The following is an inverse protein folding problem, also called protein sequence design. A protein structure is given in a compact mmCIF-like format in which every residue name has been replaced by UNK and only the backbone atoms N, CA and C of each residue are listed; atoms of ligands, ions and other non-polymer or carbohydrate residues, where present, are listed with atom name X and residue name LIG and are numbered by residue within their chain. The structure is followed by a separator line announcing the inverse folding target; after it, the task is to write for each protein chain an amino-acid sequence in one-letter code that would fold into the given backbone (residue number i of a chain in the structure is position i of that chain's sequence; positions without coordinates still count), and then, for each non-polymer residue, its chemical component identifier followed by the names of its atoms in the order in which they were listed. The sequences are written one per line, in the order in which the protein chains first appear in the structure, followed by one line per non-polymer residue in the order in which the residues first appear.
data_IF_276043016322
#
_entry.id   IF_276043016322
#
_cell.length_a   1.000
_cell.length_b   1.000
_cell.length_c   1.000
_cell.angle_alpha   90.00
_cell.angle_beta   90.00
_cell.angle_gamma   90.00
#
_symmetry.space_group_name_H-M   'P 1'
#
loop_
_entity.id
_entity.type
_entity.pdbx_description
1 polymer ?
#
# COMPACT_ATOMS: atom_id res chain seq x y z
N UNK A 1 16.64 0.09 -4.19
CA UNK A 1 15.32 -0.08 -3.60
C UNK A 1 15.06 0.13 -2.79
N UNK A 2 13.84 -0.17 -2.39
CA UNK A 2 13.54 -0.06 -0.74
C UNK A 2 12.57 -1.18 -0.56
N UNK A 3 12.30 -1.33 0.58
CA UNK A 3 10.86 -1.79 1.56
C UNK A 3 10.47 -0.86 2.09
N UNK A 4 9.27 -0.76 1.96
CA UNK A 4 7.94 0.02 2.19
C UNK A 4 8.04 -0.83 3.74
N UNK A 5 7.61 0.03 4.71
CA UNK A 5 6.46 -0.18 6.00
C UNK A 5 5.02 -1.34 5.31
N UNK A 6 5.12 -2.27 5.89
CA UNK A 6 3.69 -2.56 5.19
C UNK A 6 2.30 -1.80 5.33
N UNK A 7 1.81 -1.79 4.66
CA UNK A 7 0.32 -0.84 4.94
C UNK A 7 -0.23 -2.01 5.83
N UNK A 8 -1.30 -1.51 6.54
CA UNK A 8 -2.32 -2.22 7.54
C UNK A 8 -3.34 -1.89 6.91
N UNK A 9 -4.54 -3.06 6.27
CA UNK A 9 -5.55 -3.03 5.51
C UNK A 9 -6.78 -2.22 5.97
N UNK A 10 -6.53 -1.84 7.44
CA UNK A 10 -7.19 -0.35 8.05
C UNK A 10 -7.24 0.54 7.21
N UNK A 11 -5.83 1.06 7.14
CA UNK A 11 -5.32 2.70 6.21
C UNK A 11 -5.53 2.56 5.00
N UNK A 12 -5.52 1.09 4.55
CA UNK A 12 -6.11 0.95 2.54
C UNK A 12 -7.27 0.91 2.86
N UNK A 13 -8.19 0.78 3.94
CA UNK A 13 -9.97 0.74 3.33
C UNK A 13 -9.97 2.41 4.37
N UNK A 14 -9.40 3.15 4.71
CA UNK A 14 -10.25 4.19 5.31
C UNK A 14 -9.73 5.54 3.81
N UNK A 15 -8.45 4.49 3.14
CA UNK A 15 -7.71 5.44 1.68
C UNK A 15 -8.77 5.47 0.56
N UNK A 16 -9.71 3.84 0.61
CA UNK A 16 -10.68 3.64 -0.34
C UNK A 16 -11.70 4.66 0.08
N UNK A 17 -12.15 4.84 1.08
CA UNK A 17 -13.28 5.38 1.30
C UNK A 17 -13.32 6.60 1.40
N UNK A 18 -12.05 7.02 1.73
CA UNK A 18 -11.52 8.90 1.29
C UNK A 18 -12.07 9.06 -0.12
N UNK A 19 -11.48 8.49 -0.73
CA UNK A 19 -11.53 8.44 -2.33
C UNK A 19 -12.54 8.40 -3.09
N UNK A 20 -13.48 7.60 -2.29
CA UNK A 20 -14.72 7.41 -2.74
C UNK A 20 -15.69 8.63 -2.35
N UNK A 21 -15.50 8.82 -1.06
CA UNK A 21 -16.58 10.06 -0.44
C UNK A 21 -15.86 11.56 -1.27
N UNK A 22 -14.96 12.01 -1.67
CA UNK A 22 -14.58 12.54 -2.69
C UNK A 22 -15.12 13.09 -3.85
N UNK A 23 -15.33 11.73 -4.16
CA UNK A 23 -16.18 11.68 -6.05
C UNK A 23 -17.55 11.89 -5.69
N UNK A 24 -17.84 11.29 -4.77
CA UNK A 24 -19.58 11.25 -4.49
C UNK A 24 -20.17 12.73 -3.96
N UNK A 25 -18.87 13.45 -2.91
CA UNK A 25 -19.03 14.62 -2.57
C UNK A 25 -18.89 15.98 -3.69
N UNK A 26 -17.87 15.43 -4.66
CA UNK A 26 -17.87 16.59 -6.30
C UNK A 26 -16.61 17.02 -6.25
N UNK A 27 -15.45 16.92 -4.79
CA UNK A 27 -14.73 18.01 -4.14
C UNK A 27 -13.55 16.90 -5.39
N UNK A 28 -13.61 16.12 -6.39
CA UNK A 28 -12.57 15.95 -7.33
C UNK A 28 -13.84 15.65 -8.74
N UNK A 29 -13.44 16.42 -9.66
CA UNK A 29 -14.20 16.10 -11.07
C UNK A 29 -14.48 14.90 -11.71
N UNK A 30 -12.97 14.25 -12.15
CA UNK A 30 -13.23 13.30 -12.55
C UNK A 30 -12.53 12.32 -12.06
N UNK A 31 -12.69 10.81 -12.26
CA UNK A 31 -12.86 9.53 -11.90
C UNK A 31 -11.99 8.71 -11.91
N UNK A 32 -10.57 9.68 -13.01
CA UNK A 32 -9.06 8.87 -12.82
C UNK A 32 -9.40 8.04 -14.31
N UNK A 33 -9.69 7.78 -14.44
CA UNK A 33 -9.82 5.85 -15.29
C UNK A 33 -10.50 6.07 -16.44
N UNK A 34 -10.07 7.15 -17.32
CA UNK A 34 -10.24 7.06 -18.36
C UNK A 34 -9.96 6.40 -19.46
N UNK A 35 -9.19 5.48 -18.89
CA UNK A 35 -8.98 3.98 -19.95
C UNK A 35 -9.85 3.23 -19.47
N UNK A 36 -10.79 2.79 -18.96
CA UNK A 36 -11.49 1.78 -18.43
C UNK A 36 -13.18 2.74 -18.44
N UNK A 37 -13.69 3.80 -18.64
CA UNK A 37 -14.00 4.64 -17.46
C UNK A 37 -15.92 4.94 -18.62
N UNK A 38 -15.55 4.51 -19.62
CA UNK A 38 -16.82 4.37 -20.78
C UNK A 38 -17.88 6.24 -20.88
N UNK A 39 -18.82 5.65 -21.00
CA UNK A 39 -19.94 6.95 -21.27
C UNK A 39 -20.89 6.85 -19.92
N UNK A 40 -20.58 6.09 -18.78
CA UNK A 40 -21.19 6.48 -17.37
C UNK A 40 -20.95 7.76 -16.80
N UNK A 41 -21.30 8.93 -17.24
CA UNK A 41 -20.96 10.07 -16.41
C UNK A 41 -19.27 10.79 -16.93
N UNK A 42 -19.62 10.18 -18.46
CA UNK A 42 -17.90 10.85 -19.51
C UNK A 42 -16.57 10.78 -18.57
N UNK A 43 -16.75 9.69 -17.57
CA UNK A 43 -15.16 9.83 -16.77
C UNK A 43 -15.64 10.68 -15.44
N UNK A 44 -16.69 11.12 -15.61
CA UNK A 44 -16.59 12.51 -14.18
C UNK A 44 -17.44 11.84 -12.94
N UNK A 45 -17.28 12.14 -11.49
CA UNK A 45 -17.73 12.09 -10.51
C UNK A 45 -19.08 12.76 -10.44
N UNK A 46 -19.82 12.61 -9.13
CA UNK A 46 -21.12 13.24 -9.03
C UNK A 46 -20.65 14.90 -9.16
N UNK A 47 -21.83 15.34 -9.41
CA UNK A 47 -22.01 17.01 -8.80
C UNK A 47 -22.10 16.91 -7.35
N UNK A 48 -21.74 18.13 -6.50
CA UNK A 48 -22.02 18.38 -4.76
C UNK A 48 -23.42 18.01 -4.70
N UNK A 49 -23.61 17.01 -4.29
CA UNK A 49 -25.14 16.94 -3.59
C UNK A 49 -25.99 16.16 -4.64
N UNK A 50 -25.48 16.02 -5.82
CA UNK A 50 -26.40 15.02 -6.59
C UNK A 50 -26.86 13.49 -6.00
N UNK A 51 -25.74 13.00 -5.38
CA UNK A 51 -25.37 11.65 -5.37
C UNK A 51 -25.91 11.03 -3.83
N UNK A 52 -26.86 12.13 -3.15
CA UNK A 52 -26.95 11.18 -1.47
C UNK A 52 -26.54 11.12 -0.59
N UNK A 53 -26.80 10.37 0.39
CA UNK A 53 -26.42 9.26 1.13
C UNK A 53 -25.93 8.16 0.62
N UNK A 54 -24.76 7.52 0.46
CA UNK A 54 -24.40 6.12 -0.14
C UNK A 54 -24.27 5.28 0.47
N UNK A 55 -25.22 4.33 1.37
CA UNK A 55 -24.79 3.30 2.36
C UNK A 55 -24.20 2.17 1.96
N UNK A 56 -24.16 1.47 0.80
CA UNK A 56 -23.18 0.90 0.60
C UNK A 56 -22.55 1.09 -1.40
N UNK A 57 -21.17 1.62 -1.24
CA UNK A 57 -20.47 1.56 -2.59
C UNK A 57 -20.59 0.27 -3.51
N UNK A 58 -20.88 -0.87 -3.23
CA UNK A 58 -20.96 -2.12 -3.69
C UNK A 58 -22.37 -2.14 -4.71
N UNK A 59 -23.01 -1.56 -3.85
CA UNK A 59 -24.28 -1.57 -5.08
C UNK A 59 -24.41 -0.19 -6.15
N UNK A 60 -23.40 0.71 -6.17
CA UNK A 60 -23.34 1.58 -7.15
C UNK A 60 -22.70 1.64 -8.71
N UNK A 61 -21.23 0.32 -8.33
CA UNK A 61 -21.01 -0.14 -9.51
C UNK A 61 -20.41 0.98 -10.47
N UNK A 62 -20.03 2.07 -9.53
CA UNK A 62 -19.15 2.73 -10.10
C UNK A 62 -17.62 2.52 -10.05
N UNK A 63 -16.77 2.69 -11.10
CA UNK A 63 -15.64 2.69 -11.32
C UNK A 63 -14.71 4.02 -10.98
N UNK A 64 -13.82 4.41 -10.06
CA UNK A 64 -13.35 4.72 -9.71
C UNK A 64 -12.11 4.84 -9.44
N UNK A 65 -10.38 5.66 -9.72
CA UNK A 65 -9.18 5.62 -9.41
C UNK A 65 -8.80 6.81 -8.86
N UNK A 66 -9.22 6.72 -7.50
CA UNK A 66 -8.37 7.68 -6.47
C UNK A 66 -7.38 8.68 -6.85
N UNK A 67 -7.44 9.83 -6.54
CA UNK A 67 -6.66 10.55 -6.60
C UNK A 67 -5.51 11.14 -5.74
N UNK A 68 -6.02 10.71 -4.11
CA UNK A 68 -4.76 10.60 -3.20
C UNK A 68 -4.76 9.11 -3.12
N UNK A 69 -3.20 9.33 -3.11
CA UNK A 69 -2.10 8.20 -2.78
C UNK A 69 -2.04 7.67 -1.43
N UNK A 70 -2.12 6.64 -1.40
CA UNK A 70 -1.70 5.56 0.13
C UNK A 70 0.06 5.90 0.42
N UNK A 71 0.58 7.13 1.26
CA UNK A 71 1.94 7.40 1.33
C UNK A 71 2.44 6.92 2.89
N UNK A 72 3.48 5.88 2.41
CA UNK A 72 4.45 5.55 3.89
C UNK A 72 5.64 6.19 3.75
N UNK A 73 6.58 6.42 4.89
CA UNK A 73 7.94 6.11 4.90
C UNK A 73 8.62 4.81 4.94
N UNK A 74 9.78 3.98 3.77
CA UNK A 74 10.26 2.86 3.52
C UNK A 74 10.45 2.65 4.75
N UNK A 75 11.19 1.45 5.64
CA UNK A 75 11.40 1.04 6.81
C UNK A 75 13.12 0.74 6.61
N UNK A 76 13.50 0.66 5.01
CA UNK A 76 14.48 -0.08 5.09
C UNK A 76 15.34 0.28 3.64
N UNK A 77 15.72 0.78 3.14
CA UNK A 77 16.13 1.35 1.52
C UNK A 77 18.03 0.21 1.39
N UNK A 78 18.14 -0.11 0.48
CA UNK A 78 18.81 -0.59 -0.22
C UNK A 78 19.51 0.37 -1.00
N UNK A 79 20.97 0.22 -1.03
CA UNK A 79 22.04 1.08 -2.37
C UNK A 79 22.10 0.06 -3.06
N UNK A 80 22.48 -0.07 -4.52
CA UNK A 80 22.90 -1.24 -5.46
C UNK A 80 22.36 -2.26 -5.45
N UNK A 81 21.00 -3.05 -4.58
CA UNK A 81 20.35 -4.33 -4.28
C UNK A 81 19.22 -3.67 -5.30
N UNK A 82 18.29 -4.73 -5.98
CA UNK A 82 17.46 -4.33 -6.51
C UNK A 82 16.66 -5.81 -5.63
N UNK A 83 15.67 -5.54 -5.06
CA UNK A 83 14.61 -6.58 -4.64
C UNK A 83 13.63 -7.24 -5.89
N UNK A 84 13.39 -8.65 -5.69
CA UNK A 84 12.41 -9.08 -6.74
C UNK A 84 11.57 -9.79 -6.11
N UNK A 85 11.70 -10.41 -5.23
CA UNK A 85 10.51 -10.54 -4.27
C UNK A 85 10.39 -10.51 -2.41
N UNK A 86 9.15 -10.23 -2.28
CA UNK A 86 9.51 -10.49 -0.41
C UNK A 86 7.95 -11.62 -0.11
N UNK A 87 8.35 -12.13 1.03
CA UNK A 87 7.83 -13.09 1.57
C UNK A 87 7.49 -12.90 3.17
N UNK A 88 6.70 -13.22 3.67
CA UNK A 88 6.63 -12.77 5.41
C UNK A 88 6.29 -14.20 6.14
N UNK A 89 6.57 -14.77 6.96
CA UNK A 89 6.53 -16.04 8.11
C UNK A 89 6.71 -15.22 9.70
N UNK A 90 5.54 -15.44 10.26
CA UNK A 90 5.49 -15.07 11.32
C UNK A 90 5.42 -16.53 12.19
N UNK A 91 6.32 -16.73 13.03
CA UNK A 91 6.15 -17.44 14.30
C UNK A 91 5.37 -16.74 15.95
N UNK A 92 4.90 -17.82 16.92
CA UNK A 92 4.61 -17.42 17.89
C UNK A 92 5.02 -15.69 18.04
N UNK A 93 5.99 -15.42 18.37
CA UNK A 93 6.39 -14.11 18.88
C UNK A 93 6.83 -13.35 17.91
N UNK A 94 7.47 -14.03 17.00
CA UNK A 94 8.19 -12.99 15.94
C UNK A 94 7.78 -13.32 14.20
N UNK A 95 7.71 -11.52 13.63
CA UNK A 95 7.44 -11.82 12.46
C UNK A 95 8.73 -11.44 11.28
N UNK A 96 8.82 -12.13 10.39
CA UNK A 96 10.26 -12.56 9.69
C UNK A 96 9.96 -11.82 8.26
N UNK A 97 10.69 -11.03 7.30
CA UNK A 97 10.39 -10.92 6.30
C UNK A 97 11.32 -11.46 5.57
N UNK A 98 11.49 -12.25 4.44
CA UNK A 98 12.52 -12.64 3.40
C UNK A 98 12.35 -12.12 2.24
N UNK A 99 13.59 -11.26 1.60
CA UNK A 99 13.36 -10.50 0.51
C UNK A 99 14.42 -11.26 -0.33
N UNK A 100 14.00 -11.47 -1.71
CA UNK A 100 14.40 -12.19 -2.65
C UNK A 100 15.47 -10.68 -3.53
N UNK A 101 16.96 -10.69 -3.64
CA UNK A 101 17.42 -10.02 -4.65
C UNK A 101 17.81 -10.25 -6.38
N UNK A 102 18.45 -9.14 -7.09
CA UNK A 102 17.82 -10.21 -8.48
C UNK A 102 19.42 -10.51 -8.69
N UNK A 103 20.18 -10.47 -7.55
CA UNK A 103 21.56 -11.28 -8.11
C UNK A 103 21.71 -12.77 -7.03
N UNK A 104 20.42 -12.89 -6.81
CA UNK A 104 20.26 -14.52 -5.87
C UNK A 104 20.41 -14.70 -4.87
N UNK A 105 20.49 -13.54 -3.89
CA UNK A 105 21.00 -13.72 -2.60
C UNK A 105 19.22 -13.64 -1.74
N UNK A 106 19.21 -14.00 -0.85
CA UNK A 106 18.14 -13.74 0.42
C UNK A 106 18.36 -12.73 1.31
N UNK A 107 17.73 -12.00 1.58
CA UNK A 107 18.14 -10.46 2.84
C UNK A 107 16.72 -11.20 4.38
N UNK A 108 17.13 -11.25 5.07
CA UNK A 108 16.19 -11.49 6.27
C UNK A 108 15.91 -10.81 7.49
N UNK A 109 14.71 -10.27 7.40
CA UNK A 109 14.38 -8.79 8.00
C UNK A 109 13.61 -9.39 9.51
N UNK A 110 13.88 -9.24 11.16
CA UNK A 110 13.16 -9.58 11.80
C UNK A 110 12.51 -8.21 12.25
N UNK A 111 10.85 -8.15 12.46
CA UNK A 111 10.29 -7.10 12.76
C UNK A 111 9.66 -7.34 14.25
N UNK A 112 9.78 -6.63 14.85
CA UNK A 112 9.49 -6.37 16.38
C UNK A 112 8.32 -5.02 16.46
N UNK A 113 7.30 -5.83 16.74
CA UNK A 113 6.33 -4.55 17.10
C UNK A 113 6.80 -4.38 18.64
N UNK A 114 6.96 -3.26 18.91
CA UNK A 114 6.92 -2.72 20.23
C UNK A 114 5.60 -1.64 20.17
N UNK A 115 4.85 -1.43 21.73
CA UNK A 115 4.07 -0.28 21.70
C UNK A 115 3.73 1.06 21.11
N UNK A 116 5.09 1.09 20.81
CA UNK A 116 5.06 2.83 19.89
C UNK A 116 5.47 3.21 18.28
N UNK A 117 6.09 1.68 18.01
CA UNK A 117 6.85 1.85 16.52
C UNK A 117 7.31 0.07 16.24
N UNK A 118 7.67 0.04 15.31
CA UNK A 118 7.70 -1.00 14.68
C UNK A 118 9.09 -1.47 14.84
N UNK A 119 9.98 -2.02 14.92
CA UNK A 119 11.47 -2.47 14.87
C UNK A 119 11.70 -3.33 13.70
N UNK A 120 12.87 -3.21 12.55
CA UNK A 120 13.21 -3.84 11.97
C UNK A 120 14.72 -4.37 12.19
N UNK A 121 14.44 -5.13 12.24
CA UNK A 121 16.15 -6.30 12.35
C UNK A 121 16.71 -6.45 11.38
N UNK A 122 17.64 -6.14 10.96
CA UNK A 122 18.27 -6.62 9.32
C UNK A 122 19.28 -7.67 9.68
N UNK A 123 19.72 -9.27 9.48
CA UNK A 123 20.06 -10.31 9.64
C UNK A 123 21.08 -10.07 8.10
N UNK A 124 22.63 -9.71 8.12
CA UNK A 124 23.34 -10.31 6.98
C UNK A 124 24.06 -11.28 7.62
N UNK A 125 23.91 -12.61 6.71
CA UNK A 125 24.50 -13.49 7.13
C UNK A 125 26.38 -13.13 6.54
N UNK A 126 26.34 -11.89 6.13
CA UNK A 126 27.94 -11.97 5.94
C UNK A 126 28.87 -11.36 7.13
N UNK A 127 28.01 -11.75 8.05
CA UNK A 127 29.41 -11.48 9.45
C UNK A 127 30.15 -12.95 9.30
N UNK A 128 30.46 -13.80 7.91
CA UNK A 128 31.73 -14.70 8.11
C UNK A 128 33.31 -14.30 7.62
N UNK A 129 34.26 -14.34 9.04
CA UNK A 129 34.94 -14.19 8.96
C UNK A 129 36.25 -13.35 8.44
N UNK A 130 36.43 -12.79 8.80
CA UNK A 130 37.98 -11.72 9.36
C UNK A 130 38.41 -12.17 10.49
N UNK A 131 39.40 -12.85 9.44
CA UNK A 131 40.98 -13.26 10.05
C UNK A 131 41.79 -12.33 10.39
#
# INVERSE_FOLDING_TARGET
MWIPTPFLLIDIEAKFTENIHMCFNGSVENRNMDYISGPILDGKCYEPGAAGNIPDFCDVGLKISGAIPIVRTAAIRFQDVLLSSIALASTEQHTVAFAGTSQGVIKKFQSKLRSSYILIRYDDDDDDFAS
#
